data_IF_928579045950
#
_entry.id   IF_928579045950
#
_cell.length_a   1.000
_cell.length_b   1.000
_cell.length_c   1.000
_cell.angle_alpha   90.00
_cell.angle_beta   90.00
_cell.angle_gamma   90.00
#
_symmetry.space_group_name_H-M   'P 1'
#
loop_
_entity.id
_entity.type
_entity.pdbx_description
1 polymer ?
#
# COMPACT_ATOMS: atom_id res chain seq x y z
N UNK A 1 -10.90 7.22 4.44
CA UNK A 1 -10.27 5.90 5.04
C UNK A 1 -11.95 4.97 4.61
N UNK A 2 -12.09 3.64 4.39
CA UNK A 2 -13.64 3.05 4.06
C UNK A 2 -13.57 2.48 5.65
N UNK A 3 -15.35 2.62 5.96
CA UNK A 3 -15.34 2.34 7.30
C UNK A 3 -15.43 0.20 6.97
N UNK A 4 -15.16 -0.33 7.81
CA UNK A 4 -15.27 -2.02 7.99
C UNK A 4 -15.56 -2.00 9.15
N UNK A 5 -16.52 -3.21 9.34
CA UNK A 5 -17.00 -3.71 10.14
C UNK A 5 -16.78 -5.15 10.39
N UNK A 6 -15.77 -5.74 11.50
CA UNK A 6 -15.23 -7.31 11.36
C UNK A 6 -15.86 -7.47 12.68
N UNK A 7 -15.85 -9.25 12.27
CA UNK A 7 -16.16 -10.10 13.65
C UNK A 7 -14.60 -10.51 14.63
N UNK A 8 -15.36 -10.32 15.62
CA UNK A 8 -13.98 -10.70 16.60
C UNK A 8 -14.50 -11.47 18.01
N UNK A 9 -13.65 -12.83 18.04
CA UNK A 9 -14.23 -13.83 19.11
C UNK A 9 -14.12 -12.58 20.17
N UNK A 10 -14.79 -13.17 21.41
CA UNK A 10 -15.41 -12.47 22.65
C UNK A 10 -13.35 -12.53 23.65
N UNK A 11 -13.30 -13.33 23.56
CA UNK A 11 -11.38 -13.40 23.91
C UNK A 11 -10.97 -11.97 23.71
N UNK A 12 -10.65 -12.25 22.25
CA UNK A 12 -9.79 -10.97 21.27
C UNK A 12 -9.93 -9.73 21.44
N UNK A 13 -11.26 -9.58 21.56
CA UNK A 13 -12.05 -8.84 21.81
C UNK A 13 -12.04 -7.69 23.27
N UNK A 14 -12.15 -8.67 24.21
CA UNK A 14 -11.96 -8.25 25.55
C UNK A 14 -10.29 -7.96 25.45
N UNK A 15 -9.18 -8.93 25.27
CA UNK A 15 -7.83 -8.24 24.95
C UNK A 15 -7.50 -7.08 24.31
N UNK A 16 -7.88 -6.98 23.39
CA UNK A 16 -7.76 -5.60 22.23
C UNK A 16 -8.35 -4.55 22.95
N UNK A 17 -9.34 -4.97 24.33
CA UNK A 17 -9.78 -3.74 25.15
C UNK A 17 -9.01 -2.95 25.84
N UNK A 18 -8.59 -4.54 26.79
CA UNK A 18 -7.70 -4.01 27.80
C UNK A 18 -6.49 -3.26 27.28
N UNK A 19 -5.44 -3.69 26.28
CA UNK A 19 -4.95 -2.95 25.72
C UNK A 19 -4.67 -1.71 24.96
N UNK A 20 -6.35 -1.49 24.51
CA UNK A 20 -6.28 0.57 24.01
C UNK A 20 -6.76 1.02 25.36
N UNK A 21 -7.00 0.58 26.33
CA UNK A 21 -7.40 1.36 27.60
C UNK A 21 -5.67 1.63 28.27
N UNK A 22 -4.85 0.45 28.20
CA UNK A 22 -3.78 0.96 28.54
C UNK A 22 -2.94 1.62 27.98
N UNK A 23 -3.06 1.47 26.48
CA UNK A 23 -2.44 2.59 25.32
C UNK A 23 -3.21 3.97 25.05
N UNK A 24 -3.92 4.28 26.29
CA UNK A 24 -4.73 5.49 26.13
C UNK A 24 -5.37 5.41 24.72
N UNK A 25 -5.76 4.78 23.79
CA UNK A 25 -6.26 4.44 22.09
C UNK A 25 -7.24 3.91 21.99
N UNK A 26 -7.78 3.89 21.04
CA UNK A 26 -9.10 3.47 20.27
C UNK A 26 -8.26 1.81 19.89
N UNK A 27 -9.30 0.80 20.09
CA UNK A 27 -9.20 -0.78 19.69
C UNK A 27 -8.96 -0.25 17.75
N UNK A 28 -9.62 0.22 17.49
CA UNK A 28 -9.58 0.74 15.84
C UNK A 28 -8.20 1.35 15.28
N UNK A 29 -7.46 1.97 16.33
CA UNK A 29 -6.04 1.95 16.09
C UNK A 29 -4.99 1.29 16.40
N UNK A 30 -5.53 0.39 17.47
CA UNK A 30 -4.45 -0.45 17.98
C UNK A 30 -4.71 -1.26 16.48
N UNK A 31 -5.73 -1.71 15.65
CA UNK A 31 -5.83 -2.62 14.55
C UNK A 31 -5.07 -2.17 13.30
N UNK A 32 -5.37 -0.61 13.33
CA UNK A 32 -4.40 0.20 11.80
C UNK A 32 -3.30 0.03 12.60
N UNK A 33 -2.72 -0.05 13.39
CA UNK A 33 -0.88 0.29 14.01
C UNK A 33 -0.55 -1.72 13.31
N UNK A 34 -1.41 -2.26 14.09
CA UNK A 34 -0.57 -3.54 13.53
C UNK A 34 -1.10 -3.79 12.01
N UNK A 35 -1.81 -3.24 11.00
CA UNK A 35 -1.86 -3.44 9.71
C UNK A 35 -0.69 -2.90 9.44
N UNK A 36 -0.50 -1.86 10.08
CA UNK A 36 0.51 -0.46 9.11
C UNK A 36 2.04 -1.13 9.45
N UNK A 37 2.07 -1.96 10.50
CA UNK A 37 3.06 -2.36 10.75
C UNK A 37 3.63 -3.70 10.56
N UNK A 38 2.47 -4.78 9.55
CA UNK A 38 2.74 -6.08 8.87
C UNK A 38 2.82 -5.53 7.58
N UNK A 39 2.21 -4.76 7.04
CA UNK A 39 1.42 -4.38 5.55
C UNK A 39 1.72 -3.26 4.85
N UNK A 40 2.20 -2.19 5.77
CA UNK A 40 2.11 -0.79 5.13
C UNK A 40 2.91 -0.89 4.29
N UNK A 41 4.20 -1.70 4.12
CA UNK A 41 5.25 -1.67 2.81
C UNK A 41 4.49 -2.15 1.09
N UNK A 42 3.93 -3.36 2.07
CA UNK A 42 2.98 -3.75 0.86
C UNK A 42 1.99 -2.93 0.01
N UNK A 43 1.28 -2.08 0.91
CA UNK A 43 0.15 -1.30 0.69
C UNK A 43 0.94 -0.19 0.05
N UNK A 44 1.95 0.48 0.36
CA UNK A 44 2.62 1.61 -0.75
C UNK A 44 2.90 0.99 -1.53
N UNK A 45 3.40 -0.04 -1.97
CA UNK A 45 3.80 -0.52 -3.09
C UNK A 45 2.87 -0.68 -4.13
N UNK A 46 1.53 -1.30 -3.36
CA UNK A 46 -0.06 -1.23 -3.74
C UNK A 46 -0.31 0.21 -4.21
N UNK A 47 -0.54 1.13 -3.40
CA UNK A 47 -0.96 2.19 -4.00
C UNK A 47 0.04 3.12 -5.23
N UNK A 48 2.02 2.83 -5.39
CA UNK A 48 2.72 3.49 -6.12
C UNK A 48 2.33 2.84 -7.52
N UNK A 49 1.74 1.24 -7.74
CA UNK A 49 1.39 0.29 -8.69
C UNK A 49 0.55 1.30 -9.16
N UNK A 50 -0.98 1.22 -8.65
CA UNK A 50 -2.01 1.97 -8.88
C UNK A 50 -2.24 2.90 -9.45
N UNK A 51 -1.72 4.09 -8.52
CA UNK A 51 -1.09 4.99 -9.47
C UNK A 51 -0.38 5.47 -10.72
N UNK A 52 0.77 4.43 -11.06
CA UNK A 52 0.94 4.36 -12.17
C UNK A 52 0.81 3.37 -13.24
N UNK A 53 -0.65 2.98 -12.68
CA UNK A 53 -1.66 2.30 -14.00
C UNK A 53 -2.42 3.09 -14.36
N UNK A 54 -3.60 4.27 -13.19
CA UNK A 54 -3.68 5.05 -13.64
C UNK A 54 -3.01 5.88 -14.46
N UNK A 55 -2.28 6.65 -14.49
CA UNK A 55 -1.12 7.42 -15.20
C UNK A 55 -1.08 7.00 -16.61
N UNK A 56 -0.83 5.74 -16.86
CA UNK A 56 -0.72 5.12 -17.85
C UNK A 56 -1.89 4.74 -18.60
N UNK A 57 -2.86 4.51 -18.09
CA UNK A 57 -4.65 4.48 -18.33
C UNK A 57 -4.73 5.52 -19.15
N UNK A 58 -4.53 6.72 -18.38
CA UNK A 58 -5.21 8.09 -19.24
C UNK A 58 -4.10 8.19 -19.99
N UNK A 59 -2.44 8.18 -20.42
CA UNK A 59 -1.61 8.85 -21.52
C UNK A 59 -1.00 7.20 -21.51
N UNK A 60 -1.69 6.56 -22.62
CA UNK A 60 -0.86 5.30 -22.67
C UNK A 60 0.68 5.95 -23.67
N UNK A 61 0.33 7.11 -24.38
CA UNK A 61 1.88 7.07 -24.91
C UNK A 61 2.97 8.17 -24.08
N UNK A 62 2.68 8.07 -22.82
CA UNK A 62 3.70 7.76 -22.13
C UNK A 62 4.42 6.81 -21.89
N UNK A 63 4.24 5.58 -22.09
CA UNK A 63 5.23 4.52 -22.25
C UNK A 63 5.68 4.32 -23.45
N UNK A 64 6.96 3.98 -23.09
CA UNK A 64 8.24 3.87 -24.37
C UNK A 64 8.01 2.24 -24.51
N UNK A 65 8.18 1.65 -26.28
CA UNK A 65 8.02 0.55 -26.61
C UNK A 65 9.64 0.33 -25.99
N UNK A 66 10.00 -1.43 -25.38
CA UNK A 66 11.07 -1.90 -24.74
C UNK A 66 11.96 -1.86 -26.43
N UNK A 67 11.67 -1.94 -27.04
CA UNK A 67 12.68 -2.10 -28.11
C UNK A 67 13.30 -0.27 -28.49
N UNK A 68 12.43 0.56 -28.51
CA UNK A 68 12.65 1.53 -28.64
C UNK A 68 13.61 2.58 -27.66
N UNK A 69 13.35 1.93 -26.20
CA UNK A 69 14.54 2.47 -25.12
C UNK A 69 15.41 1.97 -25.57
N UNK A 70 15.47 0.13 -25.56
CA UNK A 70 17.02 -0.86 -26.13
C UNK A 70 17.60 0.29 -26.55
N UNK A 71 17.15 0.71 -27.97
CA UNK A 71 17.96 1.09 -29.02
C UNK A 71 18.81 2.77 -28.31
N UNK A 72 17.66 3.67 -27.60
CA UNK A 72 17.96 4.84 -27.53
C UNK A 72 19.03 4.50 -26.35
N UNK A 73 19.67 3.42 -25.45
CA UNK A 73 20.20 3.18 -23.82
C UNK A 73 21.38 2.84 -24.61
N UNK A 74 21.49 1.97 -25.67
CA UNK A 74 22.45 1.35 -26.47
C UNK A 74 23.51 3.07 -26.61
N UNK A 75 22.69 3.75 -27.73
CA UNK A 75 23.45 5.12 -28.40
C UNK A 75 24.34 5.76 -26.91
N UNK A 76 23.58 5.57 -25.91
CA UNK A 76 24.27 6.48 -25.23
C UNK A 76 25.48 6.00 -24.07
N UNK A 77 25.39 5.05 -23.88
CA UNK A 77 26.55 3.89 -23.50
C UNK A 77 27.90 3.81 -24.73
N UNK A 78 27.36 4.04 -25.88
CA UNK A 78 28.82 4.28 -26.76
C UNK A 78 29.53 5.74 -27.15
N UNK A 79 29.09 6.41 -26.63
CA UNK A 79 29.51 8.23 -26.29
C UNK A 79 30.82 7.99 -25.04
#
# INVERSE_FOLDING_TARGET
MKRTMIYLPEQTHEGLRKLAFEANTSIAELIRQAIDAIYGEDIEDIQDMEEELIKYQAHPESAIELQKYLRQRKAHVSA
#
